data_IF_597160950950
#
_entry.id   IF_597160950950
#
_cell.length_a   1.000
_cell.length_b   1.000
_cell.length_c   1.000
_cell.angle_alpha   90.00
_cell.angle_beta   90.00
_cell.angle_gamma   90.00
#
_symmetry.space_group_name_H-M   'P 1'
#
loop_
_entity.id
_entity.type
_entity.pdbx_description
1 polymer ?
#
# COMPACT_ATOMS: atom_id res chain seq x y z
N UNK A 1 13.07 3.28 20.08
CA UNK A 1 13.73 2.10 19.76
C UNK A 1 13.82 1.25 21.41
N UNK A 2 13.21 1.69 22.12
CA UNK A 2 13.55 1.08 24.20
C UNK A 2 12.18 -0.27 23.84
N UNK A 3 11.50 -0.32 23.13
CA UNK A 3 10.54 -1.46 22.91
C UNK A 3 10.12 -2.25 22.37
N UNK A 4 11.48 -2.71 21.23
CA UNK A 4 11.92 -3.50 20.36
C UNK A 4 12.26 -4.69 20.81
N UNK A 5 12.59 -5.05 22.13
CA UNK A 5 13.96 -6.14 22.83
C UNK A 5 12.87 -6.51 23.97
N UNK A 6 11.66 -6.51 24.68
CA UNK A 6 10.73 -7.26 25.08
C UNK A 6 10.17 -8.40 24.85
N UNK A 7 10.20 -8.43 23.78
CA UNK A 7 9.45 -9.39 23.21
C UNK A 7 9.82 -11.02 22.67
N UNK A 8 11.71 -10.77 23.08
CA UNK A 8 12.80 -11.63 22.34
C UNK A 8 12.23 -11.79 20.65
N UNK A 9 11.56 -11.28 19.78
CA UNK A 9 11.49 -11.11 18.35
C UNK A 9 12.20 -9.91 17.57
N UNK A 10 12.76 -10.32 16.89
CA UNK A 10 13.65 -8.66 16.33
C UNK A 10 12.57 -8.38 15.52
N UNK A 11 11.29 -9.12 15.30
CA UNK A 11 10.10 -8.17 14.70
C UNK A 11 9.73 -7.75 14.92
N UNK A 12 8.65 -6.37 14.41
CA UNK A 12 7.76 -5.26 14.64
C UNK A 12 6.68 -5.76 14.74
N UNK A 13 5.30 -5.03 15.53
CA UNK A 13 4.17 -5.08 15.72
C UNK A 13 3.80 -3.65 15.29
N UNK A 14 3.42 -3.88 13.88
CA UNK A 14 2.97 -2.34 13.57
C UNK A 14 2.14 -1.76 13.99
N UNK A 15 0.94 -2.18 14.81
CA UNK A 15 -0.01 -1.37 15.25
C UNK A 15 0.00 -1.20 16.97
N UNK A 16 1.10 -2.08 17.82
CA UNK A 16 1.37 -1.63 18.94
C UNK A 16 2.86 -0.60 18.93
N UNK A 17 3.69 -0.94 17.97
CA UNK A 17 4.80 -0.45 18.20
C UNK A 17 4.86 0.58 17.25
N UNK A 18 4.15 1.20 16.01
CA UNK A 18 4.38 1.76 14.78
C UNK A 18 3.31 2.69 14.05
N UNK A 19 2.11 1.73 14.29
CA UNK A 19 1.24 3.47 14.08
C UNK A 19 0.87 4.12 15.43
N UNK A 20 0.71 3.90 16.33
CA UNK A 20 1.10 5.01 17.68
C UNK A 20 1.93 6.22 17.09
N UNK A 21 3.28 5.94 16.92
CA UNK A 21 3.77 6.60 16.71
C UNK A 21 3.40 7.31 15.37
N UNK A 22 3.43 6.90 14.04
CA UNK A 22 2.72 7.68 12.96
C UNK A 22 1.67 8.08 13.50
N UNK A 23 0.43 7.90 13.86
CA UNK A 23 -0.43 8.59 14.54
C UNK A 23 -0.58 9.82 15.26
N UNK A 24 0.57 9.97 15.94
CA UNK A 24 0.87 10.71 16.78
C UNK A 24 1.53 11.73 16.12
N UNK A 25 2.65 11.44 14.88
CA UNK A 25 3.11 12.84 13.85
C UNK A 25 1.80 13.20 13.45
N UNK A 26 1.31 12.50 12.78
CA UNK A 26 -0.11 13.11 11.94
C UNK A 26 -0.76 14.25 12.91
N UNK A 27 -0.92 13.71 13.75
CA UNK A 27 -1.76 14.87 15.16
C UNK A 27 -0.75 15.97 15.01
N UNK A 28 0.63 16.00 15.35
CA UNK A 28 1.42 17.04 15.28
C UNK A 28 1.57 17.80 14.33
N UNK A 29 1.34 17.11 13.25
CA UNK A 29 1.95 17.90 11.67
C UNK A 29 -0.05 19.11 11.59
N UNK A 30 -0.80 18.23 12.26
CA UNK A 30 -2.32 19.14 11.83
C UNK A 30 -2.11 20.05 12.80
N UNK A 31 -2.07 19.69 13.94
CA UNK A 31 -2.21 20.98 15.48
C UNK A 31 -0.74 21.79 14.59
N UNK A 32 0.19 21.48 14.61
CA UNK A 32 1.54 22.40 14.24
C UNK A 32 1.27 23.67 12.93
N UNK A 33 0.39 23.00 11.55
CA UNK A 33 -0.46 23.58 10.88
C UNK A 33 -1.14 24.36 11.31
N UNK A 34 -2.34 23.98 12.02
CA UNK A 34 -3.70 24.40 12.46
C UNK A 34 -2.97 26.06 13.23
N UNK A 35 -2.18 25.83 14.07
CA UNK A 35 -1.43 26.90 14.90
C UNK A 35 -0.82 27.96 14.16
N UNK A 36 -0.48 27.48 12.93
CA UNK A 36 0.87 28.33 12.35
C UNK A 36 2.28 28.23 12.55
N UNK A 37 2.16 27.35 13.38
CA UNK A 37 3.75 27.27 13.86
C UNK A 37 4.01 25.83 14.31
N UNK A 38 5.70 25.60 13.96
CA UNK A 38 5.97 24.16 14.82
C UNK A 38 6.30 24.05 16.15
N UNK A 39 5.37 22.99 16.48
CA UNK A 39 5.38 22.94 18.02
C UNK A 39 6.82 22.11 18.47
N UNK A 40 7.26 21.88 20.15
CA UNK A 40 8.15 21.23 19.70
C UNK A 40 7.87 19.44 19.69
N UNK A 41 8.30 18.65 18.99
CA UNK A 41 8.29 17.49 18.95
C UNK A 41 8.28 16.72 20.05
N UNK A 42 9.69 17.14 20.91
CA UNK A 42 9.84 16.08 21.64
C UNK A 42 8.68 16.46 23.13
N UNK A 43 7.71 16.70 23.02
CA UNK A 43 7.09 17.52 24.51
C UNK A 43 5.69 17.51 24.02
N UNK A 44 5.42 17.26 22.59
CA UNK A 44 3.95 17.42 22.21
C UNK A 44 2.78 15.62 22.47
N UNK A 45 2.38 15.80 23.09
CA UNK A 45 1.16 14.53 23.21
C UNK A 45 -0.19 15.15 22.18
N UNK A 46 -0.63 14.49 21.74
CA UNK A 46 -2.28 14.41 21.06
C UNK A 46 -2.95 15.10 22.11
N UNK A 47 -4.04 15.88 21.39
CA UNK A 47 -5.10 16.27 22.02
C UNK A 47 -5.89 15.52 21.73
N UNK A 48 -7.54 14.78 22.85
CA UNK A 48 -8.42 14.46 22.36
C UNK A 48 -8.97 14.48 21.34
N UNK A 49 -9.09 16.32 20.65
CA UNK A 49 -9.47 16.75 19.39
C UNK A 49 -8.74 16.16 18.36
N UNK A 50 -7.34 16.29 18.43
CA UNK A 50 -6.16 15.93 17.43
C UNK A 50 -6.25 14.63 17.05
N UNK A 51 -7.08 13.81 18.21
CA UNK A 51 -7.18 12.39 17.58
C UNK A 51 -8.49 12.19 17.13
N UNK A 52 -9.35 12.77 17.61
CA UNK A 52 -10.45 12.29 16.78
C UNK A 52 -10.25 13.20 15.39
N UNK A 53 -9.85 14.45 15.20
CA UNK A 53 -9.51 14.35 13.77
C UNK A 53 -9.17 13.83 13.27
N UNK A 54 -7.73 12.92 13.34
CA UNK A 54 -6.95 12.06 12.58
C UNK A 54 -7.90 11.00 12.36
N UNK A 55 -9.03 10.35 13.47
CA UNK A 55 -9.21 8.97 13.39
C UNK A 55 -10.43 9.32 12.11
N UNK A 56 -11.25 10.62 12.18
CA UNK A 56 -12.01 10.52 11.47
C UNK A 56 -11.43 11.08 10.09
N UNK A 57 -10.13 11.10 9.83
CA UNK A 57 -9.58 11.38 8.28
C UNK A 57 -9.70 9.52 7.78
N UNK A 58 -8.93 8.74 8.94
CA UNK A 58 -8.25 7.75 8.63
C UNK A 58 -9.91 6.27 8.41
N UNK A 59 -10.93 6.69 9.17
CA UNK A 59 -12.23 5.75 9.14
C UNK A 59 -13.30 7.01 8.94
N UNK A 60 -13.64 7.59 8.00
CA UNK A 60 -14.50 8.29 7.84
C UNK A 60 -16.07 7.99 8.17
N UNK A 61 -16.57 6.73 7.88
CA UNK A 61 -17.05 6.04 8.22
C UNK A 61 -17.89 5.45 9.47
N UNK A 62 -16.31 5.21 10.51
CA UNK A 62 -16.53 4.42 11.94
C UNK A 62 -17.59 4.95 12.52
N UNK A 63 -18.02 6.17 12.39
CA UNK A 63 -19.43 6.82 13.36
C UNK A 63 -20.16 7.17 12.33
N UNK A 64 -20.77 6.64 11.48
CA UNK A 64 -21.86 6.48 10.63
C UNK A 64 -22.26 5.54 10.12
N UNK A 65 -24.11 5.71 10.64
CA UNK A 65 -25.05 4.60 9.89
C UNK A 65 -25.69 5.72 9.22
N UNK A 66 -25.85 4.57 7.88
CA UNK A 66 -26.33 5.11 6.43
C UNK A 66 -28.18 4.17 6.96
N UNK A 67 -29.04 5.28 6.43
CA UNK A 67 -30.31 4.57 6.65
C UNK A 67 -30.71 4.19 5.16
N UNK A 68 -30.62 4.50 4.00
CA UNK A 68 -30.66 3.90 2.66
C UNK A 68 -29.20 4.30 1.56
N UNK A 69 -29.60 3.54 0.18
CA UNK A 69 -28.69 3.98 -0.58
C UNK A 69 -27.90 5.38 -0.73
N UNK A 70 -29.05 6.04 -0.67
CA UNK A 70 -29.69 7.47 -1.13
C UNK A 70 -29.00 8.29 0.07
N UNK A 71 -29.27 7.98 0.99
CA UNK A 71 -28.21 8.97 1.99
C UNK A 71 -26.73 8.53 2.23
N UNK A 72 -26.31 7.13 2.06
CA UNK A 72 -24.86 7.25 1.53
C UNK A 72 -24.38 7.73 0.47
N UNK A 73 -24.95 8.26 -0.22
CA UNK A 73 -24.33 8.68 -1.52
C UNK A 73 -24.53 10.19 -1.22
N UNK A 74 -25.80 10.62 -0.65
CA UNK A 74 -25.30 11.78 0.08
C UNK A 74 -24.56 12.27 0.64
N UNK A 75 -24.05 11.59 1.74
CA UNK A 75 -22.58 11.54 2.63
C UNK A 75 -21.58 11.56 1.98
N UNK A 76 -21.54 10.26 0.80
CA UNK A 76 -20.09 10.55 -0.15
C UNK A 76 -20.00 11.67 -0.74
N UNK A 77 -21.01 12.21 -1.67
CA UNK A 77 -20.94 13.29 -2.51
C UNK A 77 -20.25 14.72 -1.54
N UNK A 78 -20.49 14.09 -0.18
CA UNK A 78 -20.26 15.48 0.77
C UNK A 78 -19.14 15.37 1.28
N UNK A 79 -18.44 13.95 1.40
CA UNK A 79 -17.31 13.73 1.84
C UNK A 79 -16.48 14.70 0.68
N UNK A 80 -16.28 13.93 -0.98
CA UNK A 80 -15.62 14.28 -1.56
C UNK A 80 -15.58 15.59 -1.77
N UNK A 81 -16.57 16.47 -1.78
CA UNK A 81 -17.04 18.44 -1.51
C UNK A 81 -15.96 18.23 -0.65
N UNK A 82 -15.90 18.34 0.33
CA UNK A 82 -15.04 18.20 1.76
C UNK A 82 -13.39 18.21 1.49
N UNK A 83 -13.11 17.03 1.03
CA UNK A 83 -11.90 16.50 0.61
C UNK A 83 -11.28 17.45 -0.76
N UNK A 84 -12.33 17.81 -0.94
CA UNK A 84 -11.88 18.69 -2.20
C UNK A 84 -11.52 20.59 -1.72
N UNK A 85 -12.05 20.90 -1.20
CA UNK A 85 -12.16 21.94 -0.58
C UNK A 85 -10.77 21.63 0.19
N UNK A 86 -10.60 20.86 1.30
CA UNK A 86 -9.03 20.98 1.95
C UNK A 86 -7.61 20.46 1.32
N UNK A 87 -8.31 19.77 -0.34
CA UNK A 87 -7.41 19.98 -0.90
C UNK A 87 -6.92 21.52 -1.78
N UNK A 88 -7.60 22.18 -1.48
CA UNK A 88 -7.11 23.84 -1.89
C UNK A 88 -6.20 24.25 -1.29
N UNK A 89 -5.99 23.93 0.26
CA UNK A 89 -5.47 24.36 1.03
C UNK A 89 -4.10 23.79 0.72
N UNK A 90 -3.79 22.89 0.28
CA UNK A 90 -2.60 22.27 0.13
C UNK A 90 -2.20 21.16 0.95
N UNK A 91 -1.09 21.04 1.31
CA UNK A 91 -0.50 20.08 2.15
C UNK A 91 0.46 20.96 3.14
N UNK A 92 0.96 22.15 3.07
CA UNK A 92 1.44 23.33 3.53
C UNK A 92 0.75 24.04 4.54
N UNK A 93 -0.37 24.51 4.06
CA UNK A 93 -1.10 25.30 5.15
C UNK A 93 -2.46 24.48 5.59
N UNK A 94 -3.22 23.75 4.72
CA UNK A 94 -4.17 23.07 4.88
C UNK A 94 -3.93 21.67 6.18
N UNK A 95 -4.05 21.94 7.37
CA UNK A 95 -4.04 20.86 8.44
C UNK A 95 -4.35 19.61 8.30
N UNK A 96 -5.44 19.20 7.56
CA UNK A 96 -5.94 18.19 7.06
C UNK A 96 -4.86 17.07 6.28
N UNK A 97 -4.80 18.51 5.01
CA UNK A 97 -3.65 17.82 4.25
C UNK A 97 -2.08 17.55 4.71
N UNK A 98 -1.64 18.28 5.65
CA UNK A 98 -0.40 18.15 6.02
C UNK A 98 -0.47 17.14 7.03
N UNK A 99 -1.22 16.74 7.87
CA UNK A 99 -1.46 15.44 8.09
C UNK A 99 -1.22 14.26 7.50
N UNK A 100 -2.13 14.16 6.65
CA UNK A 100 -2.26 13.26 5.60
C UNK A 100 -1.19 13.21 4.76
N UNK A 101 -0.28 13.92 4.76
CA UNK A 101 1.32 13.97 3.80
C UNK A 101 2.19 13.06 4.70
N UNK A 102 2.29 13.25 5.62
CA UNK A 102 3.16 12.30 6.86
C UNK A 102 3.29 10.93 6.61
N UNK A 103 2.25 10.39 5.92
CA UNK A 103 2.54 9.11 5.62
C UNK A 103 3.31 8.66 3.94
N UNK A 104 3.25 9.93 3.53
CA UNK A 104 4.70 9.73 2.07
C UNK A 104 5.89 10.29 3.11
N UNK A 105 6.09 11.28 3.67
CA UNK A 105 7.52 11.91 4.13
C UNK A 105 7.82 10.95 4.99
N UNK A 106 7.49 9.88 6.34
CA UNK A 106 7.81 8.92 6.73
C UNK A 106 7.84 7.30 5.83
N UNK A 107 7.44 7.40 4.73
CA UNK A 107 7.44 6.26 4.13
C UNK A 107 8.55 5.57 4.11
N UNK A 108 9.51 5.97 3.98
CA UNK A 108 11.14 5.49 3.98
C UNK A 108 11.83 4.92 5.29
N UNK A 109 10.35 5.27 6.40
CA UNK A 109 11.06 4.58 7.29
C UNK A 109 10.12 3.55 7.58
N UNK A 110 8.90 3.49 7.04
CA UNK A 110 7.75 2.49 6.89
C UNK A 110 8.64 1.03 6.13
N UNK A 111 9.16 1.40 4.98
CA UNK A 111 9.73 0.58 4.50
C UNK A 111 10.78 -0.01 4.77
N UNK A 112 12.15 0.60 5.98
CA UNK A 112 13.04 -0.13 6.63
C UNK A 112 12.41 -1.19 7.73
N UNK A 113 11.22 -0.72 8.34
CA UNK A 113 10.16 -1.56 9.22
C UNK A 113 9.50 -2.88 8.43
N UNK A 114 9.42 -2.66 7.32
CA UNK A 114 8.61 -3.54 6.22
C UNK A 114 9.14 -4.40 5.85
N UNK A 115 10.19 -4.00 5.07
CA UNK A 115 11.05 -4.22 4.52
C UNK A 115 11.93 -6.13 4.60
N UNK A 116 12.03 -7.40 4.05
CA UNK A 116 12.36 -8.51 4.28
C UNK A 116 11.66 -8.77 5.48
N UNK A 117 10.45 -8.99 5.56
CA UNK A 117 9.66 -9.57 6.47
C UNK A 117 9.95 -9.02 8.13
N UNK A 118 10.12 -7.73 8.18
CA UNK A 118 10.56 -6.84 9.38
C UNK A 118 9.17 -6.84 10.40
N UNK A 119 8.08 -6.76 9.73
CA UNK A 119 6.76 -7.41 10.48
C UNK A 119 6.76 -8.56 11.33
N UNK A 120 5.48 -8.89 12.18
CA UNK A 120 5.26 -10.23 12.48
C UNK A 120 4.29 -10.57 11.75
N UNK A 121 3.95 -12.09 11.35
CA UNK A 121 3.22 -12.21 10.19
C UNK A 121 2.04 -11.94 10.26
N UNK A 122 1.28 -11.69 11.43
CA UNK A 122 0.22 -11.27 11.33
C UNK A 122 -0.44 -9.93 11.46
N UNK A 123 0.79 -8.98 11.72
CA UNK A 123 0.93 -7.95 12.42
C UNK A 123 0.95 -7.02 10.38
N UNK A 124 1.93 -7.94 9.43
CA UNK A 124 2.05 -7.59 8.28
C UNK A 124 0.85 -7.76 7.63
N UNK A 125 0.12 -8.84 7.61
CA UNK A 125 -1.10 -9.52 7.16
C UNK A 125 -2.46 -8.07 7.46
N UNK A 126 -2.42 -7.81 8.54
CA UNK A 126 -3.25 -6.68 9.44
C UNK A 126 -3.12 -5.14 8.49
N UNK A 127 -1.50 -5.41 8.66
CA UNK A 127 -0.89 -4.29 7.91
C UNK A 127 -1.80 -4.05 6.46
N UNK A 128 -1.22 -4.94 5.41
CA UNK A 128 -1.34 -4.74 3.62
C UNK A 128 -2.96 -4.85 3.65
N UNK A 129 -4.11 -5.59 4.32
CA UNK A 129 -4.97 -5.54 4.39
C UNK A 129 -6.04 -4.52 4.75
N UNK A 130 -5.45 -3.47 5.62
CA UNK A 130 -6.60 -2.29 6.39
C UNK A 130 -5.69 -1.18 6.33
N UNK A 131 -4.13 -1.24 6.88
CA UNK A 131 -3.69 0.39 6.32
C UNK A 131 -3.36 0.47 5.11
N UNK A 132 -2.62 -0.09 4.77
CA UNK A 132 -2.27 0.33 3.26
C UNK A 132 -3.23 0.67 2.69
N UNK A 133 -4.54 0.32 1.91
CA UNK A 133 -5.85 1.13 1.36
C UNK A 133 -5.79 2.02 1.78
N UNK A 134 -6.13 1.99 3.24
CA UNK A 134 -6.28 3.41 4.11
C UNK A 134 -5.23 4.83 3.28
N UNK A 135 -4.24 4.27 3.34
CA UNK A 135 -2.91 5.00 3.07
C UNK A 135 -2.63 5.78 1.69
N UNK A 136 -2.64 4.80 1.28
CA UNK A 136 -3.44 4.43 -0.57
C UNK A 136 -4.53 5.64 -0.87
N UNK A 137 -5.86 5.98 0.03
CA UNK A 137 -7.09 6.21 -0.05
C UNK A 137 -6.19 8.13 0.13
N UNK A 138 -6.05 7.70 1.44
CA UNK A 138 -5.68 9.73 1.99
C UNK A 138 -4.34 10.60 1.65
N UNK A 139 -3.20 9.53 1.43
CA UNK A 139 -1.74 10.06 1.14
C UNK A 139 -1.54 10.19 -0.31
N UNK A 140 -1.95 8.59 -0.75
CA UNK A 140 -1.66 8.43 -2.49
C UNK A 140 -2.47 9.28 -3.28
N UNK A 141 -3.89 9.06 -2.96
CA UNK A 141 -5.24 9.52 -3.54
C UNK A 141 -5.46 9.40 -4.64
N UNK A 142 -6.71 9.31 -5.45
CA UNK A 142 -6.97 10.18 -6.61
C UNK A 142 -6.63 11.08 -6.54
N UNK A 143 -5.84 11.64 -8.00
CA UNK A 143 -5.48 13.03 -8.00
C UNK A 143 -7.12 13.76 -8.21
N UNK A 144 -7.33 15.04 -7.33
CA UNK A 144 -7.43 15.68 -7.08
C UNK A 144 -8.69 16.26 -8.19
N UNK A 145 -8.19 16.17 -9.87
CA UNK A 145 -9.27 16.18 -11.07
C UNK A 145 -9.74 15.18 -11.25
N UNK A 146 -9.39 14.27 -10.84
CA UNK A 146 -10.55 12.77 -10.90
C UNK A 146 -11.37 12.82 -9.95
N UNK A 147 -11.25 13.06 -8.78
CA UNK A 147 -12.39 13.39 -8.07
C UNK A 147 -13.04 14.34 -8.45
N UNK A 148 -12.87 15.46 -9.13
CA UNK A 148 -13.60 16.43 -9.54
C UNK A 148 -14.53 16.09 -10.43
N UNK A 149 -13.96 15.13 -11.66
CA UNK A 149 -14.67 14.25 -12.41
C UNK A 149 -15.83 13.47 -12.14
N UNK A 150 -15.38 12.92 -10.98
CA UNK A 150 -16.37 12.18 -10.46
C UNK A 150 -17.51 12.15 -9.98
N UNK A 151 -17.43 13.48 -8.93
CA UNK A 151 -18.71 14.09 -8.81
C UNK A 151 -18.99 14.70 -9.63
N UNK A 152 -18.56 15.62 -11.01
CA UNK A 152 -19.38 15.67 -11.51
C UNK A 152 -20.29 15.08 -12.63
N UNK A 153 -19.51 13.60 -12.95
CA UNK A 153 -20.63 12.70 -13.58
C UNK A 153 -21.43 12.00 -12.15
N UNK A 154 -21.51 12.30 -11.20
CA UNK A 154 -22.31 11.49 -9.91
C UNK A 154 -23.52 12.79 -9.92
N UNK A 155 -23.30 14.08 -10.22
CA UNK A 155 -24.22 15.45 -9.80
C UNK A 155 -25.25 15.24 -11.52
N UNK A 156 -24.38 14.95 -12.50
CA UNK A 156 -24.93 14.72 -13.45
C UNK A 156 -26.24 13.29 -14.11
N UNK A 157 -26.09 12.68 -12.87
CA UNK A 157 -26.69 11.49 -12.96
C UNK A 157 -26.05 10.25 -13.79
N UNK A 158 -24.70 10.50 -14.52
CA UNK A 158 -24.63 9.80 -15.33
C UNK A 158 -23.40 8.46 -15.06
N UNK A 159 -23.04 8.96 -13.21
CA UNK A 159 -22.29 7.83 -12.22
C UNK A 159 -22.80 7.92 -10.91
N UNK A 160 -23.13 6.31 -10.49
CA UNK A 160 -23.95 6.08 -8.65
C UNK A 160 -23.83 5.17 -8.37
N UNK A 161 -23.56 5.54 -7.63
CA UNK A 161 -22.63 4.00 -6.41
C UNK A 161 -23.94 3.00 -6.21
N UNK A 162 -23.69 1.72 -6.71
CA UNK A 162 -24.00 0.47 -6.69
C UNK A 162 -24.19 -0.35 -5.41
N UNK A 163 -23.59 0.28 -4.32
CA UNK A 163 -23.65 0.02 -3.09
C UNK A 163 -22.99 1.09 -1.95
N UNK A 164 -23.18 0.54 -0.30
CA UNK A 164 -23.04 1.34 0.73
C UNK A 164 -21.59 0.15 1.50
N UNK A 165 -21.52 0.58 2.36
CA UNK A 165 -20.38 -0.59 3.51
C UNK A 165 -20.80 -2.24 3.28
N UNK A 166 -19.99 -2.84 3.71
CA UNK A 166 -20.26 -4.42 3.39
C UNK A 166 -20.97 -4.76 2.62
N UNK A 167 -21.14 -4.34 1.56
CA UNK A 167 -21.96 -4.63 0.15
C UNK A 167 -20.87 -5.77 -0.38
N UNK A 168 -21.78 -6.71 -1.20
CA UNK A 168 -21.77 -7.91 -1.41
C UNK A 168 -22.19 -7.98 -3.30
N UNK A 169 -21.19 -8.41 -3.98
CA UNK A 169 -21.32 -8.57 -5.32
C UNK A 169 -21.59 -10.20 -5.53
N UNK A 170 -22.71 -10.62 -6.04
CA UNK A 170 -23.27 -11.58 -6.63
C UNK A 170 -23.21 -12.10 -8.62
N UNK A 171 -22.99 -13.38 -8.40
CA UNK A 171 -23.69 -13.31 -9.93
C UNK A 171 -25.10 -14.00 -9.69
N UNK A 172 -25.89 -13.95 -10.94
CA UNK A 172 -27.43 -14.17 -10.56
C UNK A 172 -27.10 -15.27 -12.13
N UNK A 173 -26.81 -16.54 -11.61
CA UNK A 173 -26.79 -17.40 -13.00
C UNK A 173 -27.58 -17.22 -13.94
N UNK A 174 -29.22 -17.02 -13.25
CA UNK A 174 -30.50 -17.62 -13.50
C UNK A 174 -31.05 -16.14 -14.78
N UNK A 175 -30.52 -15.00 -14.22
CA UNK A 175 -30.79 -13.64 -15.21
C UNK A 175 -29.67 -13.29 -16.01
N UNK A 176 -28.18 -13.98 -15.81
CA UNK A 176 -26.94 -13.44 -16.49
C UNK A 176 -26.47 -11.97 -16.42
N UNK A 177 -27.18 -11.84 -14.51
CA UNK A 177 -26.41 -10.17 -14.21
C UNK A 177 -25.92 -10.37 -13.30
N UNK A 178 -25.22 -9.38 -12.91
CA UNK A 178 -24.32 -8.93 -11.43
C UNK A 178 -25.49 -8.18 -10.22
N UNK A 179 -25.35 -8.44 -9.57
CA UNK A 179 -26.10 -8.26 -8.31
C UNK A 179 -25.11 -7.77 -7.32
N UNK A 180 -25.29 -5.73 -6.38
CA UNK A 180 -24.46 -5.65 -5.57
C UNK A 180 -26.05 -5.44 -4.67
N UNK A 181 -25.61 -6.10 -3.65
CA UNK A 181 -26.55 -6.59 -2.47
C UNK A 181 -25.70 -6.02 -1.46
N UNK A 182 -26.45 -4.15 -0.50
CA UNK A 182 -26.08 -3.79 0.15
C UNK A 182 -26.95 -3.15 1.45
N UNK A 183 -26.41 -3.48 2.62
CA UNK A 183 -27.09 -4.11 3.90
C UNK A 183 -27.44 -2.32 4.09
N UNK A 184 -28.29 -1.79 4.29
CA UNK A 184 -28.03 -0.22 5.16
C UNK A 184 -29.61 -0.61 6.78
N UNK A 185 -29.65 0.59 7.55
CA UNK A 185 -30.48 0.29 8.50
C UNK A 185 -31.79 0.05 8.67
N UNK A 186 -32.42 0.76 7.63
CA UNK A 186 -33.45 0.73 7.05
C UNK A 186 -34.12 0.05 5.77
N UNK A 187 -33.24 -0.28 5.46
CA UNK A 187 -33.66 -1.26 3.96
C UNK A 187 -31.86 -1.73 3.64
N UNK A 188 -32.54 -2.82 2.52
CA UNK A 188 -31.50 -3.74 1.91
C UNK A 188 -31.53 -3.14 0.30
N UNK A 189 -30.67 -2.86 -0.63
CA UNK A 189 -30.53 -2.77 -1.87
C UNK A 189 -30.19 -3.32 -2.45
N UNK A 190 -30.31 -3.80 -3.50
CA UNK A 190 -29.70 -4.50 -4.89
C UNK A 190 -30.14 -3.78 -6.01
N UNK A 191 -28.90 -3.81 -6.68
CA UNK A 191 -28.69 -2.88 -7.81
C UNK A 191 -27.56 -3.79 -8.74
N UNK A 192 -28.51 -4.58 -10.01
CA UNK A 192 -28.69 -4.93 -10.76
C UNK A 192 -27.76 -4.23 -12.06
N UNK A 193 -26.52 -5.06 -12.57
CA UNK A 193 -25.66 -4.76 -13.87
C UNK A 193 -25.14 -6.22 -14.91
N UNK A 194 -25.50 -5.66 -16.05
CA UNK A 194 -25.09 -6.54 -17.04
C UNK A 194 -23.28 -6.91 -17.66
N UNK A 195 -22.93 -5.54 -16.94
CA UNK A 195 -21.31 -5.86 -17.30
C UNK A 195 -20.57 -5.39 -15.85
N UNK A 196 -19.77 -6.21 -15.41
CA UNK A 196 -18.73 -6.45 -14.57
C UNK A 196 -17.54 -5.87 -14.80
N UNK A 197 -17.01 -4.82 -14.71
CA UNK A 197 -15.37 -4.18 -14.67
C UNK A 197 -14.55 -4.11 -13.58
N UNK A 198 -13.69 -4.66 -13.34
CA UNK A 198 -12.36 -5.07 -12.30
C UNK A 198 -11.74 -4.19 -13.01
N UNK A 199 -11.84 -2.93 -12.33
CA UNK A 199 -10.84 -1.94 -12.27
C UNK A 199 -10.00 -2.14 -11.13
N UNK A 200 -9.38 -3.06 -10.84
CA UNK A 200 -8.70 -3.17 -10.13
C UNK A 200 -7.03 -3.59 -10.69
N UNK A 201 -6.36 -2.89 -9.81
CA UNK A 201 -4.90 -3.45 -10.30
C UNK A 201 -4.86 -4.81 -9.24
N UNK A 202 -4.29 -5.87 -10.25
CA UNK A 202 -4.14 -7.22 -9.41
C UNK A 202 -2.47 -7.05 -8.59
N UNK A 203 -2.59 -7.17 -7.46
CA UNK A 203 -1.56 -7.45 -7.08
C UNK A 203 -0.56 -8.69 -7.65
N UNK A 204 1.07 -8.65 -7.98
CA UNK A 204 1.68 -10.05 -8.33
C UNK A 204 2.10 -10.86 -7.71
N UNK A 205 1.53 -12.42 -7.43
CA UNK A 205 2.00 -13.34 -6.92
C UNK A 205 2.26 -14.25 -7.67
N UNK A 206 3.82 -14.96 -7.42
CA UNK A 206 4.21 -16.23 -8.33
C UNK A 206 2.77 -17.32 -8.35
N UNK A 207 2.31 -17.78 -7.10
CA UNK A 207 1.79 -18.67 -7.07
C UNK A 207 0.60 -18.35 -7.89
N UNK A 208 -0.36 -17.30 -8.84
CA UNK A 208 -1.21 -17.35 -9.35
C UNK A 208 -1.00 -16.45 -10.47
N UNK A 209 0.02 -16.07 -11.01
CA UNK A 209 0.74 -15.31 -12.44
C UNK A 209 0.42 -16.59 -13.31
N UNK A 210 -0.24 -15.60 -14.50
CA UNK A 210 -0.52 -16.76 -15.41
C UNK A 210 0.60 -16.54 -16.21
N UNK A 211 1.56 -15.86 -16.25
CA UNK A 211 2.77 -15.74 -17.47
C UNK A 211 3.53 -17.54 -17.14
N UNK A 212 3.59 -17.32 -18.73
CA UNK A 212 4.70 -18.73 -18.88
C UNK A 212 5.70 -18.69 -18.14
N UNK A 213 6.81 -17.11 -18.14
CA UNK A 213 8.02 -17.47 -17.60
C UNK A 213 8.07 -17.58 -16.10
N UNK A 214 6.96 -16.71 -15.51
CA UNK A 214 6.88 -16.86 -14.32
C UNK A 214 6.64 -18.56 -13.78
N UNK A 215 5.88 -18.60 -13.81
CA UNK A 215 5.10 -20.35 -13.77
C UNK A 215 6.08 -21.31 -13.81
N UNK A 216 6.82 -21.41 -15.26
CA UNK A 216 8.17 -21.71 -15.28
C UNK A 216 9.28 -21.83 -14.65
N UNK A 217 9.30 -20.74 -13.91
CA UNK A 217 10.75 -20.38 -12.88
C UNK A 217 10.41 -21.09 -11.63
N UNK A 218 8.80 -21.10 -11.04
CA UNK A 218 8.54 -21.52 -10.07
C UNK A 218 8.23 -22.57 -10.17
N UNK A 219 7.67 -23.44 -10.91
CA UNK A 219 7.56 -24.70 -11.45
C UNK A 219 9.07 -25.41 -11.32
N UNK A 220 9.68 -25.21 -12.08
CA UNK A 220 11.58 -25.59 -12.07
C UNK A 220 12.31 -25.07 -11.21
N UNK A 221 11.92 -24.21 -9.75
CA UNK A 221 12.40 -23.88 -8.35
C UNK A 221 13.75 -22.93 -8.73
N UNK A 222 13.62 -22.69 -9.70
CA UNK A 222 14.10 -21.13 -9.76
C UNK A 222 14.44 -20.34 -9.01
N UNK A 223 12.89 -19.85 -9.03
CA UNK A 223 12.35 -18.47 -7.87
C UNK A 223 11.16 -19.34 -6.98
N UNK A 224 11.35 -18.71 -5.62
CA UNK A 224 10.25 -19.06 -4.60
C UNK A 224 9.56 -17.74 -4.38
N UNK A 225 7.78 -17.71 -4.04
CA UNK A 225 7.34 -17.02 -3.52
C UNK A 225 7.93 -16.41 -1.95
N UNK A 226 7.77 -15.25 -1.58
CA UNK A 226 8.56 -14.39 -0.34
C UNK A 226 7.50 -15.07 0.47
N UNK A 227 7.92 -15.38 1.60
CA UNK A 227 6.62 -15.76 2.80
C UNK A 227 7.54 -15.18 4.29
N UNK A 228 6.34 -14.75 4.98
CA UNK A 228 6.43 -14.02 6.53
C UNK A 228 5.91 -15.36 6.97
N UNK A 229 6.66 -16.32 7.72
CA UNK A 229 6.17 -17.35 8.88
C UNK A 229 4.58 -18.07 8.21
N UNK A 230 4.65 -18.41 7.01
CA UNK A 230 3.78 -18.68 6.69
C UNK A 230 2.37 -17.53 5.77
N UNK A 231 2.59 -16.97 5.90
CA UNK A 231 2.12 -15.40 5.01
C UNK A 231 2.69 -14.89 3.75
N UNK A 232 2.26 -15.22 2.70
CA UNK A 232 2.40 -14.89 1.49
C UNK A 232 2.01 -13.37 1.54
N UNK A 233 2.79 -12.35 1.91
CA UNK A 233 2.69 -10.71 1.13
C UNK A 233 2.54 -10.41 -0.05
N UNK A 234 2.96 -10.72 -1.38
CA UNK A 234 3.34 -10.76 -2.59
C UNK A 234 4.63 -11.29 -2.96
N UNK A 235 5.06 -10.91 -4.05
CA UNK A 235 6.32 -11.12 -4.55
C UNK A 235 7.23 -12.46 -4.39
N UNK A 236 8.24 -12.03 -5.53
CA UNK A 236 9.20 -13.24 -5.40
C UNK A 236 9.98 -12.79 -4.16
N UNK A 237 10.46 -14.44 -3.62
CA UNK A 237 11.81 -13.94 -2.66
C UNK A 237 13.12 -13.55 -3.10
N UNK A 238 13.75 -12.87 -2.47
CA UNK A 238 14.69 -12.13 -2.54
C UNK A 238 16.13 -12.06 -1.68
N UNK A 239 16.85 -11.83 -2.26
CA UNK A 239 17.87 -11.47 -1.09
C UNK A 239 18.27 -9.94 -1.27
N UNK A 240 19.14 -9.43 -0.16
CA UNK A 240 19.53 -7.81 0.28
C UNK A 240 19.77 -7.39 -1.22
N UNK A 241 20.48 -7.74 -2.15
CA UNK A 241 21.22 -7.53 -3.34
C UNK A 241 20.16 -7.34 -4.41
N UNK A 242 18.74 -8.10 -4.28
CA UNK A 242 17.56 -8.06 -5.49
C UNK A 242 17.99 -9.27 -6.57
N UNK A 243 18.34 -9.88 -5.74
CA UNK A 243 18.72 -11.39 -6.40
C UNK A 243 17.38 -12.69 -6.14
N UNK A 244 17.14 -13.16 -6.84
CA UNK A 244 15.59 -14.36 -6.07
C UNK A 244 16.10 -15.45 -5.54
N UNK A 245 15.71 -15.61 -4.29
CA UNK A 245 16.22 -16.64 -3.61
C UNK A 245 15.13 -18.31 -4.84
N UNK A 246 16.26 -19.55 -4.80
CA UNK A 246 15.82 -20.51 -5.71
C UNK A 246 15.04 -21.64 -4.31
N UNK A 247 13.92 -22.38 -5.05
CA UNK A 247 13.79 -23.55 -3.73
C UNK A 247 14.85 -24.51 -2.45
N UNK A 248 15.67 -24.14 -2.36
CA UNK A 248 16.91 -24.64 -2.35
C UNK A 248 17.69 -23.63 -0.95
N UNK A 249 16.63 -22.27 -1.05
CA UNK A 249 16.62 -20.79 -0.24
C UNK A 249 18.45 -20.27 -0.48
N UNK A 250 19.17 -20.64 -1.79
CA UNK A 250 20.02 -20.11 -2.58
C UNK A 250 20.07 -18.69 -3.46
N UNK A 251 20.64 -17.89 -3.45
CA UNK A 251 20.48 -16.73 -4.22
C UNK A 251 20.79 -17.38 -5.77
N UNK A 252 20.03 -16.53 -6.79
CA UNK A 252 20.00 -16.59 -8.02
C UNK A 252 21.02 -15.21 -8.86
N UNK A 253 22.09 -15.20 -8.67
CA UNK A 253 23.22 -14.20 -8.54
C UNK A 253 23.38 -13.73 -9.76
N UNK A 254 22.82 -14.54 -11.30
CA UNK A 254 22.80 -14.31 -12.62
C UNK A 254 21.96 -13.31 -13.43
N UNK A 255 20.63 -12.58 -12.27
CA UNK A 255 19.40 -12.01 -12.67
C UNK A 255 19.10 -11.37 -11.44
N UNK A 256 18.24 -10.56 -11.54
CA UNK A 256 18.13 -9.35 -10.24
C UNK A 256 16.11 -9.56 -10.44
N UNK A 257 15.52 -9.15 -9.85
CA UNK A 257 13.94 -8.61 -9.29
C UNK A 257 14.01 -7.16 -9.00
N UNK A 258 13.11 -6.72 -9.48
CA UNK A 258 13.07 -5.05 -9.26
C UNK A 258 11.46 -4.72 -9.77
N UNK A 259 11.06 -4.00 -8.59
CA UNK A 259 9.62 -3.13 -8.81
C UNK A 259 8.63 -4.48 -8.55
N UNK A 260 7.50 -4.26 -8.81
CA UNK A 260 6.26 -4.77 -8.56
C UNK A 260 6.73 -6.65 -8.45
N UNK A 261 7.46 -7.00 -8.90
CA UNK A 261 7.53 -8.98 -9.07
C UNK A 261 8.49 -8.69 -7.63
N UNK A 262 9.15 -7.40 -6.72
CA UNK A 262 9.54 -7.65 -5.65
C UNK A 262 8.78 -7.41 -4.51
N UNK A 263 7.38 -7.01 -4.76
CA UNK A 263 6.47 -6.44 -3.71
C UNK A 263 6.01 -7.32 -2.75
N UNK A 264 6.43 -7.07 -1.65
CA UNK A 264 6.64 -8.26 -0.23
C UNK A 264 7.68 -8.13 0.16
N UNK A 265 8.79 -8.67 -0.41
CA UNK A 265 10.23 -8.54 0.18
C UNK A 265 10.32 -7.25 0.44
N UNK A 266 10.04 -6.45 -0.62
CA UNK A 266 10.38 -5.07 -0.66
C UNK A 266 8.87 -4.43 -0.66
N UNK A 267 8.62 -3.40 0.65
CA UNK A 267 7.27 -2.47 0.95
C UNK A 267 7.22 -1.24 -0.04
N UNK A 268 6.25 -1.60 -0.81
CA UNK A 268 5.35 -0.52 -1.64
C UNK A 268 6.53 0.23 -2.94
N UNK A 269 7.21 -0.83 -4.12
CA UNK A 269 7.63 -0.55 -5.03
C UNK A 269 6.62 0.38 -6.32
N UNK A 270 5.16 0.33 -6.18
CA UNK A 270 4.44 0.47 -6.61
C UNK A 270 4.11 2.60 -7.06
N UNK A 271 5.36 2.95 -6.60
CA UNK A 271 5.71 4.59 -6.44
C UNK A 271 6.65 4.85 -7.69
N UNK A 272 6.33 6.05 -8.91
CA UNK A 272 6.97 5.99 -10.16
C UNK A 272 8.08 7.08 -8.92
N UNK A 273 9.49 7.46 -10.06
CA UNK A 273 10.47 8.25 -9.55
C UNK A 273 9.73 9.56 -9.01
N UNK A 274 10.17 10.35 -8.28
CA UNK A 274 10.02 12.02 -7.70
C UNK A 274 11.41 12.88 -8.30
N UNK A 275 10.85 13.92 -8.54
CA UNK A 275 12.00 15.37 -8.35
C UNK A 275 12.54 15.19 -6.74
N UNK A 276 14.14 15.52 -7.11
CA UNK A 276 14.67 16.10 -6.01
C UNK A 276 14.52 14.50 -4.49
N UNK A 277 13.62 13.68 -4.83
CA UNK A 277 13.69 12.27 -4.32
C UNK A 277 14.61 10.90 -4.39
N UNK A 278 15.27 10.79 -3.41
CA UNK A 278 15.84 9.20 -3.53
C UNK A 278 15.52 8.44 -4.15
N UNK A 279 14.82 8.64 -5.38
CA UNK A 279 13.40 7.02 -5.29
C UNK A 279 13.75 5.61 -5.49
N UNK A 280 13.27 5.04 -4.53
CA UNK A 280 13.70 3.89 -4.19
C UNK A 280 14.09 2.63 -5.43
N UNK A 281 13.39 3.08 -6.60
CA UNK A 281 13.00 2.20 -7.71
C UNK A 281 14.33 2.79 -8.77
N UNK A 282 14.83 3.81 -8.42
CA UNK A 282 15.83 4.37 -9.57
C UNK A 282 17.69 3.52 -8.50
N UNK A 283 17.16 3.65 -7.31
CA UNK A 283 18.15 3.22 -6.29
C UNK A 283 18.40 1.47 -6.22
N UNK A 284 17.41 1.36 -6.64
CA UNK A 284 17.55 -0.58 -6.42
C UNK A 284 18.52 -1.03 -7.72
N UNK A 285 17.72 -0.17 -8.88
CA UNK A 285 17.89 -0.10 -10.34
C UNK A 285 19.88 -0.50 -10.16
N UNK A 286 19.79 0.85 -9.53
CA UNK A 286 21.24 1.01 -9.65
C UNK A 286 22.22 1.12 -8.60
N UNK A 287 21.77 -0.17 -8.01
CA UNK A 287 22.24 -1.07 -7.15
C UNK A 287 22.68 -2.40 -7.80
N UNK A 288 21.78 -2.96 -8.69
CA UNK A 288 22.03 -3.89 -9.87
C UNK A 288 22.84 -3.83 -10.92
N UNK A 289 22.86 -2.59 -11.29
CA UNK A 289 23.84 -2.30 -12.69
C UNK A 289 25.09 -2.62 -12.18
N UNK A 290 25.23 -1.88 -10.71
CA UNK A 290 26.68 -1.32 -10.19
C UNK A 290 27.08 -2.84 -9.35
N UNK A 291 26.42 -4.06 -9.19
CA UNK A 291 26.56 -5.54 -9.20
C UNK A 291 26.69 -6.09 -9.91
N UNK A 292 25.83 -6.07 -11.56
CA UNK A 292 26.22 -6.66 -12.66
C UNK A 292 27.71 -5.93 -13.24
N UNK A 293 28.41 -5.31 -12.81
CA UNK A 293 29.44 -4.54 -13.39
C UNK A 293 30.92 -5.18 -12.48
N UNK A 294 29.90 -4.91 -11.29
CA UNK A 294 31.46 -5.52 -10.18
C UNK A 294 31.53 -7.16 -10.60
N UNK A 295 30.28 -8.30 -10.69
CA UNK A 295 30.11 -9.50 -11.58
C UNK A 295 31.15 -9.64 -12.71
N UNK A 296 30.83 -8.50 -13.71
CA UNK A 296 31.58 -8.16 -14.76
C UNK A 296 33.30 -8.36 -15.15
N UNK A 297 33.58 -7.38 -13.78
CA UNK A 297 34.99 -7.09 -13.81
C UNK A 297 35.44 -8.02 -13.07
N UNK A 298 35.54 -9.04 -11.91
CA UNK A 298 35.78 -10.52 -11.22
C UNK A 298 35.98 -11.59 -12.33
N UNK A 299 35.08 -11.86 -13.19
CA UNK A 299 34.87 -12.77 -14.18
C UNK A 299 36.04 -12.48 -15.11
N UNK A 300 36.14 -11.34 -15.64
CA UNK A 300 37.69 -10.82 -16.36
C UNK A 300 38.87 -11.10 -15.70
N UNK A 301 39.11 -11.19 -14.35
CA UNK A 301 40.07 -10.52 -13.75
C UNK A 301 40.54 -12.21 -13.33
N UNK A 302 39.63 -13.07 -13.47
CA UNK A 302 39.61 -14.67 -13.49
C UNK A 302 40.05 -15.48 -14.41
N UNK A 303 41.45 -15.76 -15.00
CA UNK A 303 42.07 -16.51 -16.07
C UNK A 303 41.12 -17.70 -16.74
N UNK A 304 40.35 -17.36 -17.45
CA UNK A 304 39.60 -18.98 -17.88
C UNK A 304 40.72 -20.43 -17.57
N UNK A 305 39.98 -21.08 -17.09
CA UNK A 305 40.82 -22.36 -16.95
C UNK A 305 40.96 -23.08 -17.80
N UNK A 306 42.06 -23.36 -18.68
CA UNK A 306 41.82 -23.74 -19.73
C UNK A 306 41.30 -25.13 -19.41
N UNK A 307 40.36 -25.79 -19.62
CA UNK A 307 39.81 -27.28 -19.91
C UNK A 307 40.65 -28.06 -20.52
N UNK A 308 41.98 -28.81 -20.43
CA UNK A 308 43.14 -29.30 -20.96
C UNK A 308 41.95 -30.54 -21.49
N UNK A 309 41.23 -30.93 -22.52
CA UNK A 309 40.90 -32.19 -23.06
C UNK A 309 42.51 -32.66 -23.24
N UNK A 310 42.56 -33.88 -21.95
CA UNK A 310 43.03 -34.85 -22.42
C UNK A 310 42.16 -35.95 -22.59
#
# INVERSE_FOLDING_TARGET
MKNVFEKGSSKIDFLEQVFPLLHKEMCYAYRSTLNGQWLDAGSYEPSAEDIAVIDSVLYPHQSQEHLSLKDYTQWFMYFLRKDLQESEEGNVHGPIKAATDIIRDVRDILREAIDNSGLESRSHQYFLEHFNPIFNRIAVGPPKLRNEQLLALMEANVVSLAGGKDSRLVLNDCEGKFEVHSPFKEESTEIQADVLIKAKIASFSPLHDASPLIRNMTANGIVRPFMNEGYHPGGLDIDQCQHPINRMGEAQTTFWVLGNPAEGANFYTYVLPRPLVNSRFLVDAGRCVADMYHQMMVRQAQPEVAINAD
#
